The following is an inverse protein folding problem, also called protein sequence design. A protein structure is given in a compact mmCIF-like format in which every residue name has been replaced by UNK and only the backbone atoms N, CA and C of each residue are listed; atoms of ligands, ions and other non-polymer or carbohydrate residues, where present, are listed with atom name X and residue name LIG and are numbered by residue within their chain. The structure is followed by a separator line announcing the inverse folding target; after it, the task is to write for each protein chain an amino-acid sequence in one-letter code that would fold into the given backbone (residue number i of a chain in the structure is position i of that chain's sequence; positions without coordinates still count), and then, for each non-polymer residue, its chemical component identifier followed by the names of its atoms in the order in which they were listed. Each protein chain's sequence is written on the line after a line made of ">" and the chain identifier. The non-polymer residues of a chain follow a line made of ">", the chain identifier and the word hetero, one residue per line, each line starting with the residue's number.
data_IF_905423584039
#
_entry.id   IF_905423584039
#
_cell.length_a   1.000
_cell.length_b   1.000
_cell.length_c   1.000
_cell.angle_alpha   90.00
_cell.angle_beta   90.00
_cell.angle_gamma   90.00
#
_symmetry.space_group_name_H-M   'P 1'
#
loop_
_entity.id
_entity.type
_entity.pdbx_description
1 polymer ?
#
# COMPACT_ATOMS: atom_id res chain seq x y z
N UNK A 1 -94.59 -18.45 23.16
CA UNK A 1 -94.92 -17.39 21.94
C UNK A 1 -93.29 -16.48 22.05
N UNK A 2 -92.63 -16.64 21.43
CA UNK A 2 -91.43 -15.77 20.91
C UNK A 2 -92.17 -13.71 20.79
N UNK A 3 -91.25 -13.25 21.66
CA UNK A 3 -91.50 -11.81 22.12
C UNK A 3 -90.68 -11.44 21.13
N UNK A 4 -92.04 -10.85 19.67
CA UNK A 4 -91.36 -9.88 18.77
C UNK A 4 -90.66 -8.80 18.97
N UNK A 5 -90.03 -8.58 19.71
CA UNK A 5 -89.35 -7.76 20.22
C UNK A 5 -87.80 -7.83 20.44
N UNK A 6 -87.48 -9.56 20.64
CA UNK A 6 -86.24 -9.73 20.79
C UNK A 6 -86.24 -11.74 20.58
N UNK A 7 -85.88 -11.24 18.82
CA UNK A 7 -85.36 -12.50 17.87
C UNK A 7 -84.07 -12.95 18.33
N UNK A 8 -83.86 -13.53 19.39
CA UNK A 8 -83.19 -14.27 19.57
C UNK A 8 -81.60 -15.20 18.26
N UNK A 9 -82.53 -15.59 17.20
CA UNK A 9 -82.23 -16.78 16.45
C UNK A 9 -81.63 -15.61 15.20
N UNK A 10 -82.58 -14.31 15.18
CA UNK A 10 -82.12 -13.38 14.39
C UNK A 10 -80.88 -12.40 14.82
N UNK A 11 -81.12 -12.43 16.08
CA UNK A 11 -79.29 -12.23 16.45
C UNK A 11 -77.92 -13.01 16.55
N UNK A 12 -78.34 -14.57 16.60
CA UNK A 12 -76.88 -15.52 16.54
C UNK A 12 -76.72 -14.97 15.15
N UNK A 13 -78.01 -15.52 14.27
CA UNK A 13 -77.74 -15.05 13.03
C UNK A 13 -76.83 -14.06 11.69
N UNK A 14 -77.10 -12.96 13.31
CA UNK A 14 -76.19 -12.26 12.49
C UNK A 14 -74.57 -11.90 13.22
N UNK A 15 -75.29 -12.57 14.18
CA UNK A 15 -73.17 -13.06 15.27
C UNK A 15 -72.59 -13.79 14.20
N UNK A 16 -73.68 -15.07 13.52
CA UNK A 16 -72.56 -15.85 13.00
C UNK A 16 -72.09 -15.16 11.49
N UNK A 17 -72.82 -14.46 10.81
CA UNK A 17 -72.82 -13.48 9.56
C UNK A 17 -71.86 -12.41 10.34
N UNK A 18 -71.98 -12.04 10.88
CA UNK A 18 -70.79 -11.26 11.45
C UNK A 18 -69.04 -11.94 11.72
N UNK A 19 -69.15 -13.19 12.27
CA UNK A 19 -67.79 -13.63 12.46
C UNK A 19 -67.76 -14.58 11.04
N UNK A 20 -68.35 -14.88 9.86
CA UNK A 20 -68.09 -15.33 9.24
C UNK A 20 -67.67 -14.39 7.68
N UNK A 21 -67.81 -12.96 7.80
CA UNK A 21 -67.39 -11.36 7.31
C UNK A 21 -66.06 -11.76 7.65
N UNK A 22 -65.66 -11.19 9.27
CA UNK A 22 -64.51 -11.22 9.99
C UNK A 22 -63.37 -12.06 9.29
N UNK A 23 -64.02 -13.88 9.20
CA UNK A 23 -62.89 -14.79 8.83
C UNK A 23 -62.71 -14.55 7.42
N UNK A 24 -63.73 -14.29 6.41
CA UNK A 24 -63.83 -14.10 4.96
C UNK A 24 -62.80 -12.60 4.69
N UNK A 25 -62.20 -11.80 5.51
CA UNK A 25 -61.55 -10.32 5.33
C UNK A 25 -60.70 -10.95 6.10
N UNK A 26 -60.42 -11.64 7.00
CA UNK A 26 -58.64 -11.96 7.52
C UNK A 26 -58.54 -13.39 6.35
N UNK A 27 -59.04 -14.07 5.63
CA UNK A 27 -58.44 -14.78 4.74
C UNK A 27 -58.18 -14.55 3.40
N UNK A 28 -58.61 -13.72 3.22
CA UNK A 28 -58.57 -12.32 2.03
C UNK A 28 -56.97 -11.80 2.11
N UNK A 29 -56.89 -10.82 3.54
CA UNK A 29 -55.55 -10.75 4.14
C UNK A 29 -54.74 -11.04 3.69
N UNK A 30 -54.69 -12.53 4.65
CA UNK A 30 -53.57 -13.82 4.60
C UNK A 30 -53.23 -13.95 3.36
N UNK A 31 -54.14 -13.95 2.24
CA UNK A 31 -53.98 -14.63 0.68
C UNK A 31 -53.16 -13.69 0.33
N UNK A 32 -54.02 -12.08 0.10
CA UNK A 32 -53.10 -11.05 -0.16
C UNK A 32 -51.87 -10.91 0.12
N UNK A 33 -51.05 -10.83 1.69
CA UNK A 33 -50.10 -10.24 2.21
C UNK A 33 -49.43 -12.20 2.01
N UNK A 34 -49.70 -13.05 1.52
CA UNK A 34 -49.06 -14.32 2.36
C UNK A 34 -48.34 -14.63 3.21
N UNK A 35 -48.90 -13.84 4.29
CA UNK A 35 -48.65 -13.97 5.86
C UNK A 35 -50.03 -13.68 6.48
N UNK A 36 -49.63 -15.29 7.55
CA UNK A 36 -50.69 -15.27 8.46
C UNK A 36 -51.16 -14.50 9.53
N UNK A 37 -50.00 -13.65 9.67
CA UNK A 37 -49.94 -12.59 10.79
C UNK A 37 -48.99 -11.49 10.02
N UNK A 38 -49.56 -10.19 9.30
CA UNK A 38 -49.14 -9.22 8.65
C UNK A 38 -48.95 -8.34 9.82
N UNK A 39 -49.80 -7.90 10.54
CA UNK A 39 -49.71 -6.51 11.49
C UNK A 39 -49.56 -7.01 13.09
N UNK A 40 -49.23 -6.17 13.68
CA UNK A 40 -49.34 -5.77 15.30
C UNK A 40 -50.51 -6.55 16.05
N UNK A 41 -51.36 -6.12 14.74
CA UNK A 41 -53.00 -6.30 15.78
C UNK A 41 -53.23 -7.88 15.74
N UNK A 42 -52.62 -8.73 14.96
CA UNK A 42 -52.56 -10.01 14.55
C UNK A 42 -52.51 -10.99 15.93
N UNK A 43 -51.67 -10.55 15.99
CA UNK A 43 -51.03 -11.21 17.42
C UNK A 43 -49.06 -10.40 17.40
N UNK A 44 -49.39 -9.42 18.32
CA UNK A 44 -48.76 -8.54 18.71
C UNK A 44 -47.03 -9.28 19.10
N UNK A 45 -47.05 -10.58 19.28
CA UNK A 45 -45.50 -11.10 20.37
C UNK A 45 -45.41 -11.96 18.86
N UNK A 46 -46.35 -12.53 18.67
CA UNK A 46 -45.57 -13.58 17.03
C UNK A 46 -44.84 -12.47 16.37
N UNK A 47 -45.67 -11.30 15.81
CA UNK A 47 -45.36 -9.94 15.21
C UNK A 47 -43.80 -9.93 15.09
N UNK A 48 -44.05 -9.11 16.17
CA UNK A 48 -42.36 -8.57 16.87
C UNK A 48 -41.33 -9.92 17.18
N UNK A 49 -41.68 -10.76 17.23
CA UNK A 49 -40.33 -11.93 17.18
C UNK A 49 -40.64 -12.26 15.42
N UNK A 50 -41.20 -12.23 14.53
CA UNK A 50 -40.94 -12.37 13.04
C UNK A 50 -40.29 -11.19 12.38
N UNK A 51 -40.54 -9.49 13.09
CA UNK A 51 -39.78 -8.64 12.46
C UNK A 51 -38.50 -8.80 13.07
N UNK A 52 -38.13 -8.75 14.39
CA UNK A 52 -36.68 -9.44 15.05
C UNK A 52 -36.01 -10.50 14.21
N UNK A 53 -36.39 -11.64 13.44
CA UNK A 53 -36.03 -12.51 12.36
C UNK A 53 -35.66 -11.70 10.79
N UNK A 54 -36.48 -11.09 10.53
CA UNK A 54 -36.44 -10.71 9.18
C UNK A 54 -35.48 -9.76 9.28
N UNK A 55 -34.92 -8.45 10.70
CA UNK A 55 -34.16 -7.82 10.48
C UNK A 55 -33.00 -8.31 10.79
N UNK A 56 -32.94 -9.51 11.51
CA UNK A 56 -31.86 -10.97 11.38
C UNK A 56 -31.43 -10.89 10.03
N UNK A 57 -31.97 -11.48 9.33
CA UNK A 57 -31.76 -12.47 8.18
C UNK A 57 -31.13 -11.26 7.60
N UNK A 58 -31.69 -9.97 7.48
CA UNK A 58 -31.15 -8.40 6.40
C UNK A 58 -29.95 -8.39 6.56
N UNK A 59 -29.25 -8.44 8.30
CA UNK A 59 -27.78 -8.29 8.84
C UNK A 59 -27.36 -9.24 8.12
N UNK A 60 -27.47 -10.56 8.88
CA UNK A 60 -26.56 -11.93 7.83
C UNK A 60 -26.16 -11.68 6.58
N UNK A 61 -27.59 -11.48 5.74
CA UNK A 61 -27.47 -11.20 4.17
C UNK A 61 -26.37 -9.68 3.97
N UNK A 62 -26.51 -8.65 4.38
CA UNK A 62 -25.28 -7.42 4.36
C UNK A 62 -24.18 -8.11 4.80
N UNK A 63 -24.13 -8.96 5.97
CA UNK A 63 -22.29 -9.63 6.13
C UNK A 63 -22.11 -10.24 5.16
N UNK A 64 -23.35 -11.13 4.71
CA UNK A 64 -22.42 -11.71 3.84
C UNK A 64 -21.81 -11.23 2.56
N UNK A 65 -23.00 -10.00 2.27
CA UNK A 65 -22.48 -9.16 0.86
C UNK A 65 -20.65 -8.49 1.21
N UNK A 66 -21.22 -8.23 2.29
CA UNK A 66 -19.78 -7.44 2.52
C UNK A 66 -18.54 -8.67 2.92
N UNK A 67 -18.67 -9.27 3.24
CA UNK A 67 -17.30 -10.97 3.57
C UNK A 67 -17.21 -11.16 1.59
N UNK A 68 -18.12 -11.31 0.64
CA UNK A 68 -17.89 -11.54 -0.59
C UNK A 68 -16.92 -10.29 -0.76
N UNK A 69 -17.53 -9.02 -0.89
CA UNK A 69 -16.85 -7.72 -1.54
C UNK A 69 -15.33 -7.83 -0.81
N UNK A 70 -15.43 -8.18 0.12
CA UNK A 70 -13.59 -8.02 1.23
C UNK A 70 -13.05 -9.33 0.67
N UNK A 71 -13.68 -10.48 0.32
CA UNK A 71 -12.69 -11.49 -0.67
C UNK A 71 -12.50 -11.38 -1.84
N UNK A 72 -13.25 -10.34 -2.89
CA UNK A 72 -12.81 -10.15 -3.82
C UNK A 72 -11.43 -8.87 -3.95
N UNK A 73 -11.67 -7.63 -2.92
CA UNK A 73 -10.75 -6.83 -2.58
C UNK A 73 -9.20 -7.64 -2.33
N UNK A 74 -9.45 -8.42 -1.32
CA UNK A 74 -8.29 -9.49 -1.18
C UNK A 74 -7.44 -10.29 -2.72
N UNK A 75 -8.48 -10.74 -3.33
CA UNK A 75 -8.26 -11.19 -4.26
C UNK A 75 -7.31 -10.10 -5.73
N UNK A 76 -8.40 -9.07 -5.36
CA UNK A 76 -7.60 -8.10 -6.15
C UNK A 76 -6.34 -7.68 -5.71
N UNK A 77 -6.07 -7.52 -4.51
CA UNK A 77 -4.70 -6.66 -3.83
C UNK A 77 -3.38 -8.30 -4.11
N UNK A 78 -3.81 -9.30 -3.73
CA UNK A 78 -3.38 -10.81 -4.50
C UNK A 78 -2.91 -10.89 -5.91
N UNK A 79 -3.76 -10.31 -6.76
CA UNK A 79 -3.65 -10.74 -8.21
C UNK A 79 -2.56 -9.26 -8.71
N UNK A 80 -3.05 -8.04 -8.10
CA UNK A 80 -1.80 -6.81 -8.19
C UNK A 80 -0.13 -7.40 -7.76
N UNK A 81 -0.19 -7.81 -6.54
CA UNK A 81 1.00 -8.55 -5.94
C UNK A 81 2.11 -9.52 -6.59
N UNK A 82 1.09 -10.44 -7.43
CA UNK A 82 1.57 -11.32 -8.02
C UNK A 82 2.25 -10.57 -9.57
N UNK A 83 1.55 -9.64 -9.66
CA UNK A 83 2.01 -8.93 -11.46
C UNK A 83 2.99 -8.00 -11.01
N UNK A 84 2.88 -7.23 -10.11
CA UNK A 84 4.18 -6.64 -9.49
C UNK A 84 5.43 -7.79 -9.03
N UNK A 85 5.39 -8.97 -8.97
CA UNK A 85 6.32 -9.57 -8.40
C UNK A 85 6.84 -10.10 -9.48
N UNK A 86 6.62 -10.32 -10.70
CA UNK A 86 6.60 -11.13 -11.95
C UNK A 86 7.50 -9.46 -12.56
N UNK A 87 6.87 -7.83 -12.64
CA UNK A 87 7.78 -7.25 -12.99
C UNK A 87 9.30 -7.07 -12.41
N UNK A 88 9.36 -6.97 -10.68
CA UNK A 88 10.32 -7.36 -10.02
C UNK A 88 11.35 -8.16 -10.79
N UNK A 89 10.81 -9.72 -11.22
CA UNK A 89 11.56 -10.56 -12.00
C UNK A 89 12.63 -9.80 -13.29
N UNK A 90 11.14 -9.35 -14.15
CA UNK A 90 11.80 -8.84 -15.46
C UNK A 90 12.83 -7.74 -15.06
N UNK A 91 12.86 -6.71 -13.96
CA UNK A 91 13.49 -5.65 -13.87
C UNK A 91 14.73 -6.44 -13.67
N UNK A 92 15.13 -7.87 -12.80
CA UNK A 92 16.42 -8.18 -12.60
C UNK A 92 17.14 -8.71 -13.24
N UNK A 93 16.40 -9.40 -14.41
CA UNK A 93 17.00 -9.98 -15.34
C UNK A 93 17.54 -9.11 -16.57
N UNK A 94 16.92 -7.81 -16.55
CA UNK A 94 17.44 -6.53 -17.35
C UNK A 94 18.65 -5.92 -16.67
N UNK A 95 18.74 -6.11 -15.35
CA UNK A 95 19.75 -5.77 -14.88
C UNK A 95 20.94 -6.48 -14.78
N UNK A 96 21.05 -7.24 -14.72
CA UNK A 96 21.75 -9.02 -15.07
C UNK A 96 22.34 -8.63 -16.52
N UNK A 97 21.45 -8.44 -17.69
CA UNK A 97 21.72 -8.48 -19.09
C UNK A 97 22.75 -6.65 -18.97
N UNK A 98 22.31 -6.24 -18.45
CA UNK A 98 23.09 -4.30 -18.45
C UNK A 98 24.65 -4.92 -18.16
N UNK A 99 24.67 -5.96 -17.48
CA UNK A 99 26.31 -5.97 -16.82
C UNK A 99 27.29 -5.80 -18.17
N UNK A 100 26.79 -7.01 -19.05
CA UNK A 100 27.92 -6.98 -20.25
C UNK A 100 27.58 -6.51 -21.67
N UNK A 101 26.46 -5.39 -21.47
CA UNK A 101 25.89 -4.80 -22.58
C UNK A 101 26.49 -3.45 -22.83
N UNK A 102 26.33 -2.73 -24.15
CA UNK A 102 27.18 -1.81 -24.84
C UNK A 102 26.97 -0.32 -24.07
N UNK A 103 27.27 0.85 -24.33
CA UNK A 103 26.31 1.72 -23.59
C UNK A 103 24.58 1.92 -24.81
N UNK A 104 24.85 1.95 -25.54
CA UNK A 104 23.15 2.11 -26.43
C UNK A 104 21.88 1.14 -25.71
N UNK A 105 22.81 -0.38 -25.98
CA UNK A 105 22.09 -1.31 -25.20
C UNK A 105 21.57 -0.95 -23.83
N UNK A 106 22.36 -0.58 -22.47
CA UNK A 106 21.83 0.15 -21.43
C UNK A 106 21.24 1.05 -21.42
N UNK A 107 21.34 2.06 -22.34
CA UNK A 107 20.18 3.07 -22.67
C UNK A 107 18.91 2.44 -22.66
N UNK A 108 18.95 1.44 -23.57
CA UNK A 108 17.42 0.62 -24.21
C UNK A 108 16.75 -0.12 -22.96
N UNK A 109 17.82 -0.82 -22.37
CA UNK A 109 17.07 -1.67 -21.10
C UNK A 109 16.89 -0.68 -19.82
N UNK A 110 17.62 0.51 -19.56
CA UNK A 110 16.81 1.49 -18.82
C UNK A 110 15.31 2.00 -18.84
N UNK A 111 15.31 2.50 -20.30
CA UNK A 111 13.86 2.64 -20.57
C UNK A 111 12.65 1.82 -20.65
N UNK A 112 13.18 0.50 -20.97
CA UNK A 112 12.47 -0.89 -20.65
C UNK A 112 12.14 -1.35 -18.73
N UNK A 113 13.09 -0.88 -18.35
CA UNK A 113 13.45 -0.83 -16.61
C UNK A 113 12.29 0.61 -16.22
N UNK A 114 12.18 1.59 -16.68
CA UNK A 114 11.40 2.81 -16.46
C UNK A 114 9.83 2.08 -16.72
N UNK A 115 9.96 2.00 -17.85
CA UNK A 115 8.45 1.33 -18.18
C UNK A 115 7.77 -0.05 -17.01
N UNK A 116 8.32 -0.73 -17.08
CA UNK A 116 8.49 -2.11 -15.67
C UNK A 116 7.81 -1.10 -14.27
N UNK A 117 9.10 -0.19 -13.84
CA UNK A 117 8.44 0.65 -12.90
C UNK A 117 7.38 1.43 -12.99
N UNK A 118 7.23 1.64 -14.12
CA UNK A 118 5.29 2.60 -14.31
C UNK A 118 4.66 1.71 -14.05
N UNK A 119 4.48 0.10 -14.88
CA UNK A 119 3.47 -0.63 -14.67
C UNK A 119 3.86 -1.18 -13.08
N UNK A 120 4.61 -1.00 -12.12
CA UNK A 120 3.90 -1.39 -11.09
C UNK A 120 3.49 -0.32 -10.15
N UNK A 121 3.81 0.71 -10.22
CA UNK A 121 3.02 1.79 -9.68
C UNK A 121 1.68 1.89 -10.52
N UNK A 122 1.53 1.42 -11.67
CA UNK A 122 -0.22 1.31 -12.32
C UNK A 122 -0.89 0.18 -10.89
N UNK A 123 -0.03 -0.79 -10.85
CA UNK A 123 -0.40 -2.20 -10.45
C UNK A 123 -0.85 -1.97 -8.33
N UNK A 124 0.27 -0.93 -8.17
CA UNK A 124 0.10 -0.19 -6.39
C UNK A 124 -1.68 0.93 -6.51
N UNK A 125 -1.82 1.00 -7.67
CA UNK A 125 -3.00 1.82 -7.37
C UNK A 125 -4.34 1.28 -7.63
N UNK A 126 -4.05 -0.36 -8.04
CA UNK A 126 -5.67 -0.99 -8.09
C UNK A 126 -6.31 -0.84 -6.80
N UNK A 127 -7.70 -0.93 -6.78
CA UNK A 127 -8.30 -1.17 -5.86
C UNK A 127 -9.18 -1.36 -5.93
N UNK A 128 -10.24 -1.80 -5.16
CA UNK A 128 -11.69 -3.24 -5.34
C UNK A 128 -12.61 -1.97 -4.20
N UNK A 129 -13.73 -1.55 -5.11
CA UNK A 129 -14.64 -0.93 -4.02
C UNK A 129 -14.10 0.28 -3.10
N UNK A 130 -13.23 1.17 -3.61
CA UNK A 130 -12.46 2.25 -3.39
C UNK A 130 -11.37 1.79 -2.18
N UNK A 131 -11.07 0.55 -1.82
CA UNK A 131 -10.37 -0.06 -1.36
C UNK A 131 -8.82 -0.47 -1.66
N UNK A 132 -7.77 -0.11 -1.05
CA UNK A 132 -6.78 -0.58 -1.59
C UNK A 132 -6.03 -1.11 -0.15
N UNK A 133 -5.41 -2.52 -0.59
CA UNK A 133 -4.76 -2.97 0.78
C UNK A 133 -3.09 -3.31 0.20
N UNK A 134 -2.61 -2.16 0.06
CA UNK A 134 -0.79 -2.65 -0.80
C UNK A 134 0.03 -1.17 -1.15
N UNK A 135 -1.13 0.35 -1.29
CA UNK A 135 -0.73 1.39 -1.53
C UNK A 135 0.20 1.80 -0.43
N UNK A 136 -0.29 1.70 0.71
CA UNK A 136 -0.05 2.57 1.81
C UNK A 136 -0.66 3.36 2.30
N UNK A 137 -1.83 3.81 1.85
CA UNK A 137 -2.68 5.15 1.84
C UNK A 137 -2.91 5.13 3.21
N UNK A 138 -3.15 3.86 3.93
CA UNK A 138 -3.63 3.81 5.17
C UNK A 138 -3.06 2.76 5.81
N UNK A 139 -2.41 2.94 7.65
CA UNK A 139 -1.72 2.33 8.20
C UNK A 139 -2.97 1.39 8.98
N UNK A 140 -4.51 1.93 9.17
CA UNK A 140 -5.14 1.25 9.90
C UNK A 140 -5.87 0.08 9.04
N UNK A 141 -5.71 -0.95 9.53
CA UNK A 141 -6.25 -2.36 8.90
C UNK A 141 -7.89 -2.15 8.08
N UNK A 142 -8.04 -3.03 7.16
CA UNK A 142 -9.33 -3.03 6.70
C UNK A 142 -10.29 -4.15 7.70
N UNK A 143 -11.27 -3.66 8.51
CA UNK A 143 -12.12 -4.00 8.99
C UNK A 143 -13.68 -4.57 8.13
N UNK A 144 -13.32 -5.81 8.32
CA UNK A 144 -14.84 -6.85 7.95
C UNK A 144 -15.49 -7.14 8.67
N UNK A 145 -16.88 -6.70 9.14
CA UNK A 145 -18.10 -7.48 9.83
C UNK A 145 -18.27 -8.97 9.37
N UNK A 146 -17.82 -9.62 10.48
CA UNK A 146 -17.53 -11.48 9.95
C UNK A 146 -18.99 -11.78 10.78
N UNK A 147 -19.59 -11.51 11.97
CA UNK A 147 -20.90 -12.15 12.59
C UNK A 147 -21.18 -10.93 13.47
N UNK A 148 -22.71 -11.70 13.32
CA UNK A 148 -23.75 -10.77 14.13
C UNK A 148 -24.15 -11.33 15.76
N UNK A 149 -24.22 -11.50 16.75
CA UNK A 149 -24.86 -11.89 17.92
C UNK A 149 -25.75 -10.90 18.59
N UNK A 150 -27.62 -11.61 18.62
CA UNK A 150 -28.29 -11.10 19.35
C UNK A 150 -28.17 -11.51 20.82
N UNK A 151 -28.22 -11.06 21.60
CA UNK A 151 -27.90 -11.42 22.96
C UNK A 151 -29.05 -10.64 23.68
N UNK A 152 -29.31 -11.14 24.96
CA UNK A 152 -30.15 -10.23 26.05
C UNK A 152 -29.29 -8.76 26.54
N UNK A 153 -28.38 -8.71 26.12
CA UNK A 153 -27.39 -7.40 26.57
C UNK A 153 -27.46 -6.28 25.34
N UNK A 154 -27.96 -6.96 24.32
CA UNK A 154 -27.94 -5.94 23.00
C UNK A 154 -27.17 -6.92 21.67
N UNK A 155 -27.20 -6.08 20.91
CA UNK A 155 -26.19 -6.43 19.44
C UNK A 155 -25.17 -6.26 19.82
N UNK A 156 -24.45 -7.26 19.04
CA UNK A 156 -22.69 -7.49 19.24
C UNK A 156 -22.21 -8.01 17.64
N UNK A 157 -21.39 -6.93 17.25
CA UNK A 157 -20.52 -7.12 16.20
C UNK A 157 -19.31 -7.92 16.07
N UNK A 158 -18.79 -8.98 15.03
CA UNK A 158 -17.22 -9.53 15.17
C UNK A 158 -16.95 -8.99 14.17
N UNK A 159 -15.56 -8.53 14.02
CA UNK A 159 -15.08 -7.88 12.95
C UNK A 159 -13.76 -9.13 12.36
N UNK A 160 -13.47 -9.13 11.42
CA UNK A 160 -12.46 -9.75 10.72
C UNK A 160 -11.31 -8.34 10.14
N UNK A 161 -10.09 -8.48 11.20
CA UNK A 161 -9.05 -7.73 10.74
C UNK A 161 -8.21 -7.94 8.76
N UNK A 162 -7.82 -7.23 8.50
CA UNK A 162 -7.15 -7.64 7.09
C UNK A 162 -5.91 -6.68 7.33
N UNK A 163 -4.43 -6.88 7.54
CA UNK A 163 -3.25 -6.15 7.30
C UNK A 163 -3.35 -5.81 6.18
N UNK A 164 -2.81 -4.27 6.35
CA UNK A 164 -3.01 -3.66 4.84
C UNK A 164 -1.10 -3.73 4.43
N UNK A 165 -1.10 -3.63 3.38
CA UNK A 165 0.97 -3.87 3.20
C UNK A 165 1.02 -2.51 2.69
N UNK A 166 2.10 -1.87 2.52
CA UNK A 166 2.59 -0.53 2.06
C UNK A 166 3.69 -1.61 1.29
N UNK A 167 2.91 -1.37 0.07
CA UNK A 167 4.34 -1.82 -1.02
C UNK A 167 4.47 -0.20 -1.85
N UNK A 168 4.38 0.95 -1.61
CA UNK A 168 4.44 2.02 -1.98
C UNK A 168 5.33 2.32 -2.47
N UNK A 169 6.00 2.25 -3.61
CA UNK A 169 7.25 2.62 -3.90
C UNK A 169 7.72 4.12 -4.07
N UNK A 170 7.36 4.55 -2.74
CA UNK A 170 7.80 6.09 -2.45
C UNK A 170 9.25 6.31 -2.85
N UNK A 171 9.71 6.51 -3.80
CA UNK A 171 10.91 7.47 -4.97
C UNK A 171 11.45 8.01 -3.08
N UNK A 172 12.48 7.36 -3.06
CA UNK A 172 13.22 8.87 -2.11
C UNK A 172 13.91 9.24 -3.28
N UNK A 173 13.42 9.93 -3.57
CA UNK A 173 14.15 11.52 -4.58
C UNK A 173 15.31 11.72 -3.93
N UNK A 174 16.60 11.06 -4.72
CA UNK A 174 17.62 11.93 -4.33
C UNK A 174 17.67 12.82 -4.27
N UNK A 175 18.35 13.64 -3.40
CA UNK A 175 18.64 15.30 -3.08
C UNK A 175 19.47 15.71 -4.17
N UNK A 176 18.60 16.79 -5.08
CA UNK A 176 19.63 17.64 -5.95
C UNK A 176 20.90 18.17 -5.75
N UNK A 177 22.29 17.52 -5.74
CA UNK A 177 22.93 18.26 -5.22
C UNK A 177 23.91 19.53 -5.89
N UNK A 178 23.77 20.56 -5.37
CA UNK A 178 24.08 21.72 -6.53
C UNK A 178 25.48 21.05 -7.37
N UNK A 179 25.93 22.12 -8.52
CA UNK A 179 26.72 21.49 -9.45
C UNK A 179 28.37 21.57 -8.83
N UNK A 180 28.60 22.15 -7.60
CA UNK A 180 29.81 22.97 -7.13
C UNK A 180 30.21 21.58 -6.09
N UNK A 181 31.96 21.46 -5.94
CA UNK A 181 32.46 20.81 -5.55
C UNK A 181 31.91 20.22 -3.95
N UNK A 182 32.40 19.37 -3.29
CA UNK A 182 31.84 18.45 -2.01
C UNK A 182 33.06 18.86 -0.78
N UNK A 183 32.96 20.07 0.11
CA UNK A 183 33.13 19.69 1.50
C UNK A 183 32.96 18.37 2.25
N UNK A 184 33.70 18.90 3.63
CA UNK A 184 34.23 17.79 4.21
C UNK A 184 32.81 17.24 5.16
N UNK A 185 31.67 18.00 4.88
CA UNK A 185 30.22 17.80 5.62
C UNK A 185 29.57 16.88 5.09
N UNK A 186 28.75 15.99 6.08
CA UNK A 186 27.92 14.72 6.01
C UNK A 186 26.98 15.23 4.52
N UNK A 187 26.95 13.91 4.09
CA UNK A 187 26.24 13.51 2.92
C UNK A 187 24.80 12.97 3.32
N UNK A 188 23.46 13.58 3.55
CA UNK A 188 22.62 13.17 3.91
C UNK A 188 21.29 13.58 2.32
N UNK A 189 20.68 12.52 2.82
CA UNK A 189 19.72 13.38 1.84
C UNK A 189 17.85 12.47 2.25
N UNK A 190 17.22 13.00 1.84
CA UNK A 190 15.62 12.46 1.87
C UNK A 190 15.86 11.95 3.26
N UNK A 191 15.27 13.32 3.72
CA UNK A 191 15.24 13.03 5.86
C UNK A 191 16.16 14.18 6.37
N UNK A 192 17.05 14.31 6.05
CA UNK A 192 18.04 14.97 6.29
C UNK A 192 18.86 16.32 5.06
N UNK A 193 19.18 17.65 6.28
CA UNK A 193 19.44 18.43 5.65
C UNK A 193 20.55 18.20 4.57
N UNK A 194 20.62 18.07 3.41
CA UNK A 194 21.70 18.05 2.26
C UNK A 194 22.92 19.09 2.27
N UNK A 195 23.99 18.50 2.81
CA UNK A 195 25.01 19.11 3.14
C UNK A 195 26.01 18.72 1.93
N UNK A 196 26.30 19.97 1.19
CA UNK A 196 27.92 19.93 0.77
C UNK A 196 28.19 20.79 -0.44
N UNK A 197 29.19 21.29 -0.47
CA UNK A 197 29.68 22.50 -1.23
C UNK A 197 31.10 21.65 -1.97
N UNK A 198 31.62 21.31 -2.86
CA UNK A 198 32.97 20.73 -2.70
C UNK A 198 34.11 21.37 -2.96
N UNK A 199 35.18 21.61 -2.36
CA UNK A 199 36.59 21.60 -3.01
C UNK A 199 37.33 21.08 -3.82
N UNK A 200 37.80 21.87 -4.85
CA UNK A 200 38.77 21.27 -5.60
C UNK A 200 40.03 20.55 -4.95
N UNK A 201 40.11 18.99 -4.99
CA UNK A 201 40.96 18.15 -4.07
C UNK A 201 42.37 18.31 -4.90
N UNK A 202 43.31 18.81 -4.32
CA UNK A 202 44.88 19.67 -4.94
C UNK A 202 45.55 18.06 -4.80
N UNK A 203 46.37 18.27 -6.05
CA UNK A 203 46.95 16.90 -5.98
C UNK A 203 47.44 16.97 -4.69
N UNK A 204 47.82 15.09 -4.60
CA UNK A 204 48.67 14.88 -3.32
C UNK A 204 47.57 14.79 -2.01
N UNK A 205 47.01 15.72 -2.53
CA UNK A 205 45.50 16.32 -1.07
C UNK A 205 44.46 14.96 -0.80
N UNK A 206 44.28 14.71 0.25
CA UNK A 206 42.51 13.95 0.57
C UNK A 206 41.75 14.62 1.23
N UNK A 207 40.53 14.43 0.89
CA UNK A 207 38.94 14.81 0.93
C UNK A 207 38.32 13.77 1.94
N UNK A 208 38.01 14.47 2.88
CA UNK A 208 36.61 12.96 4.00
C UNK A 208 35.22 13.61 3.57
N UNK A 209 35.08 12.59 3.30
CA UNK A 209 33.54 13.23 2.79
C UNK A 209 32.88 11.95 4.21
N UNK A 210 31.96 12.56 5.25
CA UNK A 210 31.46 11.81 6.50
C UNK A 210 29.92 11.14 5.83
N UNK A 211 29.36 10.57 6.23
CA UNK A 211 27.95 10.07 5.92
C UNK A 211 27.41 10.32 7.40
N UNK A 212 26.31 11.11 7.61
CA UNK A 212 25.58 11.64 8.38
C UNK A 212 24.54 10.47 8.91
N UNK A 213 23.80 10.79 9.37
CA UNK A 213 22.75 9.69 10.26
C UNK A 213 22.14 8.86 9.08
N UNK A 214 22.24 7.63 9.46
CA UNK A 214 21.40 7.08 8.63
C UNK A 214 20.24 6.11 9.20
N UNK A 215 19.12 6.26 7.91
CA UNK A 215 18.12 5.72 8.13
C UNK A 215 17.20 5.06 7.09
N UNK A 216 16.48 3.88 7.20
CA UNK A 216 16.16 3.16 6.48
C UNK A 216 15.18 4.19 5.41
N UNK A 217 15.60 3.64 3.92
CA UNK A 217 14.71 4.57 2.76
C UNK A 217 15.82 6.37 2.71
N UNK A 218 16.61 6.29 3.28
CA UNK A 218 16.96 7.56 3.27
C UNK A 218 18.41 7.19 1.65
N UNK A 219 18.39 8.15 0.93
CA UNK A 219 19.26 8.29 -0.55
C UNK A 219 20.14 9.22 0.23
N UNK A 220 21.19 8.28 -0.52
CA UNK A 220 23.19 9.27 -0.48
C UNK A 220 23.20 9.83 -1.67
N UNK A 221 23.58 10.65 -2.04
CA UNK A 221 24.14 10.89 -3.69
C UNK A 221 25.53 11.58 -3.18
N UNK A 222 25.97 11.26 -4.37
CA UNK A 222 27.54 11.75 -4.75
C UNK A 222 27.90 11.76 -5.98
N UNK A 223 27.94 13.14 -6.29
CA UNK A 223 28.54 13.58 -7.11
C UNK A 223 29.82 14.55 -7.37
N UNK A 224 31.17 13.65 -8.05
CA UNK A 224 32.59 14.08 -8.60
C UNK A 224 32.48 14.35 -9.64
N UNK A 225 32.62 15.75 -9.86
CA UNK A 225 33.34 15.91 -11.01
C UNK A 225 34.73 15.81 -11.52
N UNK A 226 35.23 14.84 -12.63
CA UNK A 226 36.60 14.73 -12.77
C UNK A 226 37.03 15.80 -13.77
N UNK A 227 38.74 16.06 -13.44
CA UNK A 227 39.11 16.68 -14.05
C UNK A 227 39.65 16.16 -15.67
N UNK A 228 38.84 17.07 -16.68
CA UNK A 228 38.99 16.64 -18.08
C UNK A 228 38.27 16.91 -18.66
N UNK A 229 37.78 17.48 -20.20
CA UNK A 229 36.69 17.69 -20.65
C UNK A 229 36.05 16.36 -21.16
N UNK A 230 36.63 15.02 -21.16
CA UNK A 230 36.03 13.97 -21.53
C UNK A 230 35.56 13.14 -20.81
N UNK A 231 35.61 13.36 -19.45
CA UNK A 231 35.07 12.33 -18.50
C UNK A 231 34.08 13.46 -17.32
N UNK A 232 32.48 12.62 -17.87
CA UNK A 232 31.71 13.78 -17.09
C UNK A 232 31.63 13.44 -15.45
N UNK A 233 30.50 14.13 -14.69
CA UNK A 233 30.27 13.71 -13.49
C UNK A 233 29.90 12.59 -13.30
N UNK A 234 31.07 11.61 -12.24
CA UNK A 234 30.70 10.71 -11.80
C UNK A 234 29.49 11.08 -10.67
N UNK A 235 28.49 9.84 -10.85
CA UNK A 235 27.43 10.34 -9.46
C UNK A 235 27.00 8.81 -8.94
N UNK A 236 27.24 8.57 -7.83
CA UNK A 236 26.96 7.30 -7.10
C UNK A 236 25.83 7.59 -6.16
N UNK A 237 24.63 6.44 -6.35
CA UNK A 237 23.80 7.04 -5.40
C UNK A 237 23.68 5.39 -4.80
N UNK A 238 23.01 5.80 -3.61
CA UNK A 238 22.75 4.52 -2.46
C UNK A 238 21.64 4.59 -1.47
N UNK A 239 20.50 4.18 -1.64
CA UNK A 239 19.53 3.92 -0.84
C UNK A 239 19.72 2.91 0.42
N UNK A 240 19.86 3.80 2.01
CA UNK A 240 19.81 2.63 3.18
C UNK A 240 18.56 1.84 3.39
N UNK A 241 19.23 0.59 3.37
CA UNK A 241 17.87 -0.27 4.08
C UNK A 241 17.92 -0.37 5.57
N UNK A 242 16.98 -0.87 6.70
CA UNK A 242 16.63 -0.64 7.62
C UNK A 242 17.86 -0.82 8.72
N UNK A 243 18.66 -1.66 8.30
CA UNK A 243 19.86 -2.56 8.52
C UNK A 243 21.28 -1.75 8.59
N UNK A 244 21.06 -0.60 7.96
CA UNK A 244 22.78 -0.32 7.35
C UNK A 244 22.87 0.79 8.03
N UNK A 245 24.66 0.80 8.63
CA UNK A 245 24.93 1.30 9.24
C UNK A 245 25.63 2.64 8.55
N UNK A 246 26.42 3.92 8.72
CA UNK A 246 27.41 4.94 7.99
C UNK A 246 28.54 4.38 7.22
N UNK A 247 28.88 3.31 7.64
CA UNK A 247 29.81 2.65 6.96
C UNK A 247 29.40 1.84 6.35
N UNK A 248 28.37 0.81 6.49
CA UNK A 248 27.36 0.46 5.04
C UNK A 248 27.62 1.43 3.66
N UNK A 249 26.37 2.56 4.31
CA UNK A 249 26.07 3.13 3.02
C UNK A 249 27.96 3.84 2.56
N UNK A 250 28.89 4.34 3.06
CA UNK A 250 30.31 4.61 2.61
C UNK A 250 31.04 3.76 2.04
N UNK A 251 30.99 2.35 2.40
CA UNK A 251 31.49 1.20 1.80
C UNK A 251 30.99 0.89 0.46
N UNK A 252 29.39 1.00 -0.11
CA UNK A 252 28.69 1.18 -0.68
C UNK A 252 29.31 2.41 -2.04
N UNK A 253 28.96 3.38 -1.44
CA UNK A 253 29.58 4.20 -2.34
C UNK A 253 30.89 4.89 -2.75
N UNK A 254 31.67 4.23 -1.87
CA UNK A 254 33.22 3.63 -2.08
C UNK A 254 33.51 2.66 -3.15
N UNK A 255 32.67 1.75 -3.40
CA UNK A 255 32.37 0.73 -4.22
C UNK A 255 32.01 1.35 -5.62
N UNK A 256 31.17 1.77 -5.52
CA UNK A 256 30.81 2.41 -7.07
C UNK A 256 31.67 3.51 -7.24
N UNK A 257 32.23 4.72 -6.54
CA UNK A 257 33.20 5.56 -6.93
C UNK A 257 34.98 4.72 -7.42
N UNK A 258 34.65 3.72 -6.53
CA UNK A 258 36.44 3.13 -7.08
C UNK A 258 36.41 1.94 -8.55
N UNK A 259 34.93 1.61 -9.05
CA UNK A 259 34.68 1.18 -10.15
C UNK A 259 34.77 1.50 -11.02
N UNK A 260 33.96 2.82 -10.81
CA UNK A 260 34.05 4.43 -12.16
C UNK A 260 35.22 4.36 -12.20
N UNK A 261 36.63 4.72 -10.84
CA UNK A 261 37.99 5.35 -11.65
C UNK A 261 38.23 3.77 -12.32
N UNK A 262 38.22 3.10 -11.88
CA UNK A 262 38.92 1.87 -12.53
C UNK A 262 38.26 2.07 -14.24
N UNK A 263 37.23 2.10 -14.66
CA UNK A 263 36.35 2.26 -16.04
C UNK A 263 36.91 3.23 -16.40
N UNK A 264 37.26 4.22 -16.09
CA UNK A 264 38.24 5.34 -16.67
C UNK A 264 39.21 5.75 -16.88
N UNK A 265 39.59 4.86 -16.25
CA UNK A 265 41.21 4.77 -16.10
C UNK A 265 41.71 5.68 -15.89
N UNK A 266 41.34 5.85 -14.25
CA UNK A 266 41.99 6.74 -13.42
C UNK A 266 42.58 6.47 -11.88
N UNK A 267 43.55 5.84 -12.74
CA UNK A 267 44.57 5.08 -11.78
C UNK A 267 44.58 5.71 -10.71
N UNK A 268 44.65 7.21 -11.08
CA UNK A 268 45.93 8.18 -10.15
C UNK A 268 44.65 8.52 -9.11
N UNK A 269 43.46 8.21 -9.11
CA UNK A 269 42.49 8.49 -7.95
C UNK A 269 41.92 7.15 -7.17
N UNK A 270 42.08 7.25 -5.93
CA UNK A 270 41.39 6.65 -5.30
C UNK A 270 40.15 6.57 -4.68
N UNK A 271 39.40 5.42 -3.43
CA UNK A 271 38.71 6.01 -2.79
C UNK A 271 38.85 4.96 -1.81
N UNK A 272 39.43 5.36 -0.49
CA UNK A 272 39.64 4.47 0.53
C UNK A 272 38.63 4.44 1.46
N UNK A 273 37.84 3.78 2.41
CA UNK A 273 36.99 3.70 3.47
C UNK A 273 37.88 3.60 4.81
N UNK A 274 37.41 4.89 5.85
CA UNK A 274 38.14 4.97 6.73
C UNK A 274 37.23 5.69 7.87
N UNK A 275 37.22 4.75 9.02
CA UNK A 275 36.52 5.12 10.32
C UNK A 275 34.58 6.03 9.48
N UNK A 276 34.28 4.80 8.87
CA UNK A 276 32.76 5.90 8.29
C UNK A 276 32.77 6.85 7.39
N UNK A 277 34.19 6.99 6.87
CA UNK A 277 34.06 8.47 5.64
C UNK A 277 35.00 7.62 4.42
N UNK A 278 34.56 8.64 3.46
CA UNK A 278 35.21 7.64 2.11
C UNK A 278 36.13 9.00 1.77
N UNK A 279 37.42 8.46 1.92
CA UNK A 279 38.43 9.27 1.30
C UNK A 279 39.24 9.26 -0.07
N UNK A 280 39.35 10.78 -0.58
CA UNK A 280 39.57 10.48 -2.30
C UNK A 280 41.12 11.03 -1.92
N UNK A 281 41.83 10.12 -2.64
CA UNK A 281 43.15 10.56 -2.25
C UNK A 281 43.52 11.00 -4.05
N UNK A 282 44.53 11.68 -4.38
CA UNK A 282 44.74 12.06 -5.90
C UNK A 282 46.45 12.21 -5.32
N UNK A 283 46.97 11.40 -6.35
CA UNK A 283 48.29 10.92 -5.68
C UNK A 283 49.23 12.59 -6.76
N UNK A 284 50.34 11.91 -6.10
CA UNK A 284 51.31 13.57 -6.72
C UNK A 284 52.01 12.97 -8.27
N UNK A 285 51.94 14.21 -8.81
CA UNK A 285 52.47 13.92 -10.31
C UNK A 285 53.56 13.24 -10.24
N UNK A 286 53.54 12.03 -10.73
CA UNK A 286 55.24 11.87 -11.12
C UNK A 286 56.03 12.66 -12.07
N UNK A 287 57.08 13.12 -11.07
CA UNK A 287 57.95 13.78 -11.27
C UNK A 287 58.65 13.11 -12.57
N UNK A 288 59.25 13.47 -13.23
CA UNK A 288 59.87 13.25 -14.49
C UNK A 288 61.14 12.61 -14.42
#
# INVERSE_FOLDING_TARGET
>A
MSSILTNNSAMVALQTLKTINSGLSKTQSEISTGKSISTSKDNAAIWSIAKTMESDATAIKTIATGLNTANETIATARGAVTKISKELDNINSKVISARNATADQRATLQTDIDNSIAQIQGYLKTAQSGVNLIDGSSTADYQVVSSFDRSSAGVTISNISVDRQNLSMSGTTPATFGATAITTTAIMNNGGTAAGSAAAVAAGATQNITIGTVGAGYSYRLAMPLPGATIGTGTFEYVASASDSAEDVATKLGNQMSAYLQQNGLANYSALLQNSALKRDVPLPHQP
#
